data_IF_648587206230
#
_entry.id   IF_648587206230
#
_cell.length_a   1.000
_cell.length_b   1.000
_cell.length_c   1.000
_cell.angle_alpha   90.00
_cell.angle_beta   90.00
_cell.angle_gamma   90.00
#
_symmetry.space_group_name_H-M   'P 1'
#
loop_
_entity.id
_entity.type
_entity.pdbx_description
1 polymer ?
#
# COMPACT_ATOMS: atom_id res chain seq x y z
N UNK A 1 12.36 -15.12 -4.17
CA UNK A 1 11.63 -14.94 -5.28
C UNK A 1 10.34 -14.00 -5.30
N UNK A 2 10.20 -13.10 -5.96
CA UNK A 2 9.53 -12.31 -6.02
C UNK A 2 8.17 -12.71 -5.60
N UNK A 3 7.38 -12.16 -4.43
CA UNK A 3 6.27 -12.29 -4.01
C UNK A 3 5.06 -11.43 -5.13
N UNK A 4 4.13 -12.43 -5.81
CA UNK A 4 3.70 -11.38 -6.90
C UNK A 4 2.65 -10.49 -6.34
N UNK A 5 2.95 -10.29 -5.16
CA UNK A 5 1.26 -9.29 -4.85
C UNK A 5 2.04 -8.68 -3.55
N UNK A 6 3.10 -7.56 -3.96
CA UNK A 6 2.92 -6.92 -2.70
C UNK A 6 3.87 -5.27 -3.16
N UNK A 7 3.38 -4.23 -2.62
CA UNK A 7 3.84 -3.04 -3.06
C UNK A 7 5.42 -2.95 -2.22
N UNK A 8 6.48 -2.73 -2.86
CA UNK A 8 7.56 -2.75 -2.40
C UNK A 8 7.86 -0.84 -1.93
N UNK A 9 8.35 -0.67 -0.98
CA UNK A 9 8.91 0.87 -1.13
C UNK A 9 10.13 1.01 0.10
N UNK A 10 10.75 1.90 0.30
CA UNK A 10 12.34 2.02 1.01
C UNK A 10 12.07 2.28 2.32
N UNK A 11 12.52 1.56 3.40
CA UNK A 11 12.32 1.90 4.25
C UNK A 11 13.06 3.64 4.98
N UNK A 12 12.27 4.10 6.24
CA UNK A 12 12.94 5.97 6.48
C UNK A 12 14.54 5.27 7.31
N UNK A 13 15.35 5.03 7.30
CA UNK A 13 16.43 4.50 7.95
C UNK A 13 17.60 5.32 7.12
N UNK A 14 17.96 6.63 7.04
CA UNK A 14 19.73 6.69 6.73
C UNK A 14 20.55 5.61 6.51
N UNK A 15 20.63 4.90 7.39
CA UNK A 15 21.79 3.63 7.74
C UNK A 15 21.32 2.57 7.10
N UNK A 16 20.11 1.74 6.88
CA UNK A 16 19.46 0.12 6.80
C UNK A 16 18.56 0.52 5.34
N UNK A 17 19.58 0.27 4.44
CA UNK A 17 19.34 0.08 2.97
C UNK A 17 18.21 -1.35 2.83
N UNK A 18 17.08 -1.33 3.49
CA UNK A 18 16.09 -2.30 3.30
C UNK A 18 14.79 -1.87 2.90
N UNK A 19 14.97 -2.54 1.29
CA UNK A 19 13.56 -2.72 0.77
C UNK A 19 12.37 -3.08 1.42
N UNK A 20 11.01 -2.63 2.05
CA UNK A 20 10.61 -3.06 3.01
C UNK A 20 9.20 -3.68 1.47
N UNK A 21 8.37 -4.89 1.72
CA UNK A 21 7.65 -5.35 0.83
C UNK A 21 6.68 -6.14 1.61
N UNK A 22 5.28 -5.13 1.84
CA UNK A 22 4.20 -5.64 2.52
C UNK A 22 3.63 -6.37 1.26
N UNK A 23 3.40 -7.61 1.73
CA UNK A 23 2.99 -8.73 1.00
C UNK A 23 1.46 -8.55 1.62
N UNK A 24 0.20 -8.36 0.16
CA UNK A 24 -1.01 -8.44 0.68
C UNK A 24 -1.68 -6.36 1.05
N UNK A 25 -0.16 -5.77 0.71
CA UNK A 25 -0.32 -4.20 0.27
C UNK A 25 -0.40 -3.79 -0.99
N UNK A 26 -1.94 -3.30 -1.27
CA UNK A 26 -1.97 -2.87 -2.98
C UNK A 26 -2.87 -1.53 -2.49
N UNK A 27 -2.46 -1.16 -4.22
CA UNK A 27 -3.62 0.11 -4.02
C UNK A 27 -4.23 -0.41 -5.31
N UNK A 28 -5.84 0.57 -4.83
CA UNK A 28 -7.01 0.35 -5.77
C UNK A 28 -7.99 2.04 -6.12
N UNK A 29 -7.98 1.73 -6.94
CA UNK A 29 -8.92 3.08 -7.91
C UNK A 29 -10.20 3.10 -7.44
N UNK A 30 -10.92 4.17 -6.71
CA UNK A 30 -11.97 4.19 -5.93
C UNK A 30 -13.19 3.71 -7.59
N UNK A 31 -12.92 3.14 -8.25
CA UNK A 31 -14.08 2.98 -9.69
C UNK A 31 -13.79 1.77 -9.39
N UNK A 32 -13.02 1.26 -8.92
CA UNK A 32 -12.56 -0.32 -8.49
C UNK A 32 -13.34 -0.75 -7.32
N UNK A 33 -13.28 -0.16 -6.84
CA UNK A 33 -14.16 -0.50 -5.58
C UNK A 33 -15.45 -0.37 -5.31
N UNK A 34 -15.85 -2.43 -5.24
CA UNK A 34 -17.43 -2.64 -4.97
C UNK A 34 -17.87 -2.60 -3.54
N UNK A 35 -18.49 -1.52 -2.97
CA UNK A 35 -18.66 -1.82 -1.63
C UNK A 35 -19.56 -2.90 -1.56
N UNK A 36 -19.53 -3.46 -0.05
CA UNK A 36 -20.00 -4.77 0.81
C UNK A 36 -20.31 -4.64 2.15
N UNK A 37 -21.25 -5.15 2.45
CA UNK A 37 -21.16 -5.25 4.04
C UNK A 37 -21.33 -6.66 4.90
N UNK A 38 -20.59 -6.72 5.57
CA UNK A 38 -20.18 -8.24 6.46
C UNK A 38 -20.43 -8.08 7.33
N UNK A 39 -21.25 -9.20 8.45
CA UNK A 39 -20.92 -9.09 9.68
C UNK A 39 -20.35 -9.72 10.44
N UNK A 40 -19.18 -10.52 9.80
CA UNK A 40 -18.11 -11.84 10.30
C UNK A 40 -17.20 -10.90 10.67
N UNK A 41 -16.25 -11.07 11.47
CA UNK A 41 -15.28 -10.96 12.27
C UNK A 41 -14.09 -10.63 11.64
N UNK A 42 -14.07 -12.21 10.75
CA UNK A 42 -13.00 -12.48 10.17
C UNK A 42 -13.02 -11.91 8.51
N UNK A 43 -13.76 -10.53 7.93
CA UNK A 43 -13.93 -10.57 6.84
C UNK A 43 -13.04 -10.25 5.65
N UNK A 44 -11.55 -10.23 6.21
CA UNK A 44 -10.61 -10.73 5.47
C UNK A 44 -9.84 -11.54 5.53
N UNK A 45 -8.97 -12.10 5.27
CA UNK A 45 -7.89 -12.74 5.77
C UNK A 45 -6.17 -12.79 5.85
N UNK A 46 -5.66 -11.77 6.66
CA UNK A 46 -4.54 -11.31 6.47
C UNK A 46 -4.39 -11.26 8.00
N UNK A 47 -2.99 -10.87 7.85
CA UNK A 47 -1.88 -10.83 9.37
C UNK A 47 -2.09 -9.95 10.24
N UNK A 48 -2.22 -8.43 8.93
CA UNK A 48 -2.59 -7.04 9.41
C UNK A 48 -3.88 -7.02 9.85
N UNK A 49 -4.92 -7.55 9.49
CA UNK A 49 -6.05 -7.36 9.24
C UNK A 49 -6.65 -6.42 11.05
N UNK A 50 -6.25 -7.75 11.86
CA UNK A 50 -6.57 -8.13 13.01
C UNK A 50 -5.38 -6.53 13.94
N UNK A 51 -4.09 -6.45 13.37
CA UNK A 51 -3.34 -5.83 13.49
C UNK A 51 -3.90 -3.84 13.64
N UNK A 52 -4.53 -3.98 12.27
CA UNK A 52 -5.25 -2.62 11.94
C UNK A 52 -6.14 -1.97 12.07
N UNK A 53 -7.67 -3.14 12.45
CA UNK A 53 -8.81 -2.91 12.39
C UNK A 53 -9.58 -3.25 13.65
N UNK A 54 -10.35 -2.81 14.33
CA UNK A 54 -10.94 -3.81 15.72
C UNK A 54 -12.44 -3.41 15.11
N UNK A 55 -13.42 -5.16 15.08
CA UNK A 55 -14.84 -5.54 15.11
C UNK A 55 -15.55 -4.22 15.91
N UNK A 56 -16.61 -3.42 15.40
CA UNK A 56 -17.61 -2.79 16.69
C UNK A 56 -18.63 -3.29 16.05
N UNK A 57 -19.22 -3.92 16.80
CA UNK A 57 -20.82 -4.11 16.52
C UNK A 57 -21.86 -3.16 16.12
N UNK A 58 -22.68 -2.45 15.35
CA UNK A 58 -23.62 -1.29 15.64
C UNK A 58 -22.91 -0.24 14.85
N UNK A 59 -21.79 -0.05 14.54
CA UNK A 59 -21.02 1.14 13.35
C UNK A 59 -20.95 0.18 12.19
N UNK A 60 -20.90 1.43 11.00
CA UNK A 60 -20.94 1.33 9.70
C UNK A 60 -20.14 2.27 9.21
N UNK A 61 -18.50 2.12 8.33
CA UNK A 61 -18.62 0.45 8.80
C UNK A 61 -18.36 -0.30 9.97
N UNK A 62 -17.89 -1.74 10.33
CA UNK A 62 -17.72 -1.79 11.48
C UNK A 62 -17.05 -2.47 11.64
N UNK A 63 -16.09 -1.95 10.92
CA UNK A 63 -14.23 -2.07 11.32
C UNK A 63 -13.79 -0.89 11.33
N UNK A 64 -12.99 -0.56 12.81
CA UNK A 64 -12.59 0.89 13.45
C UNK A 64 -11.02 0.68 13.32
N UNK A 65 -9.95 1.77 12.82
CA UNK A 65 -8.52 2.01 12.64
C UNK A 65 -8.35 2.37 14.03
N UNK A 66 -7.59 0.90 14.55
CA UNK A 66 -6.60 0.59 15.47
C UNK A 66 -5.95 2.24 15.41
N UNK A 67 -5.18 2.27 16.88
CA UNK A 67 -3.93 3.21 16.70
C UNK A 67 -2.52 2.69 16.19
N UNK A 68 -2.28 0.96 15.53
CA UNK A 68 -1.20 0.72 14.97
C UNK A 68 -1.43 1.30 13.51
N UNK A 69 -2.81 1.28 12.83
CA UNK A 69 -3.10 1.89 11.61
C UNK A 69 -2.55 3.20 11.64
N UNK A 70 -3.24 3.94 12.15
CA UNK A 70 -3.26 5.33 12.59
C UNK A 70 -0.88 5.73 12.49
N UNK A 71 -0.66 5.13 13.45
CA UNK A 71 1.01 5.36 13.45
C UNK A 71 1.24 5.37 12.34
N UNK A 72 1.40 3.74 11.80
CA UNK A 72 1.90 3.19 10.34
C UNK A 72 1.44 4.08 9.22
N UNK A 73 0.32 4.91 9.20
CA UNK A 73 -0.48 5.76 8.16
C UNK A 73 0.67 6.85 8.16
N UNK A 74 0.65 7.59 9.34
CA UNK A 74 1.50 8.54 9.39
C UNK A 74 2.73 8.66 9.34
N UNK A 75 3.71 7.88 9.85
CA UNK A 75 4.94 7.20 9.05
C UNK A 75 5.14 7.07 7.41
N UNK A 76 4.01 6.18 6.80
CA UNK A 76 4.03 5.99 5.71
C UNK A 76 3.67 6.76 4.76
N UNK A 77 2.70 7.48 5.10
CA UNK A 77 1.76 8.60 4.13
C UNK A 77 2.25 8.88 3.48
N UNK A 78 3.89 9.89 3.47
CA UNK A 78 4.84 10.68 2.47
C UNK A 78 5.21 9.71 1.17
N UNK A 79 5.18 8.66 1.50
CA UNK A 79 5.75 7.88 0.43
C UNK A 79 5.07 6.88 -0.24
N UNK A 80 3.63 6.68 0.56
CA UNK A 80 2.46 6.23 -0.12
C UNK A 80 1.73 6.73 -0.78
N UNK A 81 1.60 8.16 -0.75
CA UNK A 81 0.80 9.39 -1.85
C UNK A 81 1.52 9.00 -2.89
N UNK A 82 0.34 8.79 -4.23
CA UNK A 82 0.65 8.50 -5.51
C UNK A 82 1.11 9.81 -6.24
N UNK A 83 2.42 9.75 -6.44
CA UNK A 83 2.72 10.96 -7.41
C UNK A 83 2.15 10.98 -8.88
N UNK A 84 1.85 10.01 -9.66
CA UNK A 84 1.03 10.08 -10.73
C UNK A 84 0.40 9.35 -10.94
N UNK A 85 -0.99 9.01 -11.74
CA UNK A 85 -1.21 7.88 -12.20
C UNK A 85 -1.62 7.63 -13.96
N UNK A 86 -0.82 7.30 -14.48
CA UNK A 86 -1.19 7.02 -16.02
C UNK A 86 -2.07 6.08 -16.68
N UNK A 87 -2.98 6.55 -17.49
CA UNK A 87 -3.68 5.19 -18.24
C UNK A 87 -4.11 5.77 -19.50
N UNK A 88 -4.08 4.52 -20.29
CA UNK A 88 -3.94 5.10 -21.55
C UNK A 88 -4.72 3.43 -22.67
N UNK A 89 -5.56 3.77 -23.05
CA UNK A 89 -6.44 2.69 -24.34
C UNK A 89 -5.80 2.64 -25.19
N UNK A 90 -5.56 1.59 -26.05
CA UNK A 90 -5.00 1.24 -27.56
C UNK A 90 -5.43 0.23 -28.00
N UNK A 91 -6.41 -0.02 -29.02
CA UNK A 91 -6.88 -1.43 -29.48
C UNK A 91 -7.69 -2.03 -28.69
N UNK A 92 -9.12 -1.03 -27.70
CA UNK A 92 -9.36 -1.85 -26.97
C UNK A 92 -8.71 -2.69 -25.16
N UNK A 93 -7.74 -2.49 -25.46
CA UNK A 93 -6.59 -2.87 -24.23
C UNK A 93 -6.22 -1.58 -23.62
N UNK A 94 -6.35 -1.48 -22.27
CA UNK A 94 -6.50 -0.24 -21.45
C UNK A 94 -5.26 -0.66 -20.13
N UNK A 95 -4.11 0.28 -20.51
CA UNK A 95 -3.07 0.12 -19.07
C UNK A 95 -3.28 1.16 -18.56
N UNK A 96 -3.11 0.88 -16.80
CA UNK A 96 -2.53 1.79 -15.56
C UNK A 96 -1.37 1.34 -15.81
N UNK A 97 -0.88 2.84 -15.27
CA UNK A 97 0.14 2.42 -14.51
C UNK A 97 0.92 3.65 -13.54
N UNK A 98 1.46 3.08 -12.13
CA UNK A 98 1.20 3.78 -11.01
C UNK A 98 3.02 3.70 -10.81
N UNK A 99 3.50 5.00 -11.08
CA UNK A 99 5.25 4.34 -10.40
C UNK A 99 5.39 5.19 -9.03
N UNK A 100 5.93 4.34 -8.35
CA UNK A 100 6.42 4.38 -7.01
C UNK A 100 7.81 4.58 -7.22
N UNK A 101 8.41 5.93 -6.20
CA UNK A 101 9.67 6.24 -6.54
C UNK A 101 10.06 5.17 -4.79
N UNK A 102 11.74 4.13 -5.31
CA UNK A 102 12.10 3.34 -4.47
C UNK A 102 13.25 4.03 -4.01
N UNK A 103 13.46 5.47 -3.69
CA UNK A 103 14.41 6.18 -3.38
C UNK A 103 15.88 5.89 -4.88
N UNK A 104 17.35 6.47 -3.68
CA UNK A 104 18.10 6.50 -4.79
C UNK A 104 19.81 6.13 -3.76
N UNK A 105 20.69 5.67 -4.61
CA UNK A 105 21.33 5.11 -3.81
C UNK A 105 22.89 5.99 -4.89
N UNK A 106 23.30 7.13 -3.72
CA UNK A 106 24.78 7.68 -4.20
C UNK A 106 25.83 6.62 -3.59
N UNK A 107 26.82 7.02 -5.18
CA UNK A 107 28.00 6.43 -4.99
C UNK A 107 29.13 7.95 -5.23
N UNK A 108 30.22 7.73 -4.46
CA UNK A 108 31.24 8.88 -4.75
C UNK A 108 31.19 9.27 -6.62
N UNK A 109 30.74 8.41 -7.08
CA UNK A 109 31.13 8.83 -8.70
C UNK A 109 29.84 8.82 -9.54
N UNK A 110 28.48 8.16 -9.08
CA UNK A 110 27.26 8.02 -9.72
C UNK A 110 26.30 7.79 -8.60
N UNK A 111 24.81 8.21 -9.07
CA UNK A 111 23.89 7.99 -8.49
C UNK A 111 22.95 7.38 -8.95
N UNK A 112 22.22 6.36 -8.29
CA UNK A 112 21.39 5.36 -8.93
C UNK A 112 20.06 5.06 -8.92
N UNK A 113 19.06 5.58 -8.99
CA UNK A 113 17.48 5.36 -8.89
C UNK A 113 16.92 4.48 -9.12
N UNK A 114 16.11 3.81 -8.55
CA UNK A 114 15.17 3.28 -8.33
C UNK A 114 13.49 3.40 -8.17
#
# INVERSE_FOLDING_TARGET
RAQTEAVTFLGNNESSRSLYAIPGLDYVAHEDILPYSTNDKTALQHELFDKFLTFHPGREPPFVAQETLRAWQEKNHPWLELSDVHKETTESIRVTVIPFYMGCRETQTTSVYW
#
